data_IF_851703573902
#
_entry.id   IF_851703573902
#
_cell.length_a   1.000
_cell.length_b   1.000
_cell.length_c   1.000
_cell.angle_alpha   90.00
_cell.angle_beta   90.00
_cell.angle_gamma   90.00
#
_symmetry.space_group_name_H-M   'P 1'
#
loop_
_entity.id
_entity.type
_entity.pdbx_description
1 polymer ?
#
# COMPACT_ATOMS: atom_id res chain seq x y z
N UNK A 1 -17.17 10.62 33.09
CA UNK A 1 -16.26 8.95 32.95
C UNK A 1 -15.83 9.89 31.40
N UNK A 2 -14.14 9.85 31.48
CA UNK A 2 -13.93 10.01 29.90
C UNK A 2 -13.96 8.48 29.74
N UNK A 3 -14.85 8.18 28.48
CA UNK A 3 -14.66 7.57 27.55
C UNK A 3 -13.20 7.40 27.20
N UNK A 4 -12.50 6.41 27.85
CA UNK A 4 -11.21 5.80 27.33
C UNK A 4 -11.10 5.45 25.95
N UNK A 5 -9.94 6.48 25.43
CA UNK A 5 -9.66 6.49 23.82
C UNK A 5 -8.79 4.71 23.74
N UNK A 6 -9.57 4.09 23.46
CA UNK A 6 -8.78 2.58 23.09
C UNK A 6 -7.71 2.69 22.36
N UNK A 7 -6.64 2.77 22.97
CA UNK A 7 -5.03 2.56 22.41
C UNK A 7 -5.25 1.61 21.38
N UNK A 8 -4.90 1.38 19.88
CA UNK A 8 -4.78 0.03 19.35
C UNK A 8 -3.26 0.23 19.30
N UNK A 9 -2.83 -1.17 19.07
CA UNK A 9 -2.09 -1.88 18.90
C UNK A 9 -1.47 -2.09 17.45
N UNK A 10 0.14 -2.01 17.09
CA UNK A 10 0.05 -1.78 15.95
C UNK A 10 1.49 -3.31 15.42
N UNK A 11 0.67 -3.62 14.96
CA UNK A 11 1.20 -4.90 14.41
C UNK A 11 2.06 -5.03 13.07
N UNK A 12 3.37 -5.03 13.23
CA UNK A 12 4.27 -4.82 11.83
C UNK A 12 4.90 -6.37 11.65
N UNK A 13 4.67 -6.48 10.48
CA UNK A 13 4.73 -7.32 9.77
C UNK A 13 5.69 -7.74 8.51
N UNK A 14 6.85 -8.46 8.69
CA UNK A 14 7.56 -8.65 7.32
C UNK A 14 7.09 -10.03 6.89
N UNK A 15 6.78 -10.02 4.97
CA UNK A 15 6.19 -10.95 5.09
C UNK A 15 7.24 -11.46 3.65
N UNK A 16 8.37 -10.83 3.56
CA UNK A 16 9.17 -11.36 2.70
C UNK A 16 8.60 -11.24 0.90
N UNK A 17 8.97 -11.70 0.00
CA UNK A 17 8.55 -11.65 -1.12
C UNK A 17 7.32 -12.47 -1.80
N UNK A 18 6.13 -11.25 -1.60
CA UNK A 18 4.97 -12.25 -2.69
C UNK A 18 3.97 -11.92 -3.58
N UNK A 19 3.39 -12.65 -4.32
CA UNK A 19 2.87 -12.32 -5.33
C UNK A 19 1.61 -11.48 -5.19
N UNK A 20 1.39 -10.66 -6.01
CA UNK A 20 0.25 -9.22 -5.59
C UNK A 20 -1.30 -9.68 -5.14
N UNK A 21 -1.76 -10.87 -5.61
CA UNK A 21 -2.89 -11.24 -5.72
C UNK A 21 -3.02 -11.96 -3.96
N UNK A 22 -1.97 -12.66 -3.62
CA UNK A 22 -1.56 -13.68 -2.52
C UNK A 22 -1.50 -12.08 -0.95
N UNK A 23 -0.84 -11.16 -1.39
CA UNK A 23 -0.83 -10.17 -0.74
C UNK A 23 -2.25 -8.89 -0.78
N UNK A 24 -2.69 -9.12 -1.66
CA UNK A 24 -4.13 -8.61 -1.46
C UNK A 24 -5.41 -9.45 -0.98
N UNK A 25 -5.58 -10.47 -0.91
CA UNK A 25 -6.12 -11.28 -0.14
C UNK A 25 -5.72 -11.33 1.04
N UNK A 26 -4.78 -11.54 1.74
CA UNK A 26 -4.14 -10.97 2.93
C UNK A 26 -4.82 -9.57 3.94
N UNK A 27 -4.55 -8.55 2.56
CA UNK A 27 -4.71 -7.23 3.32
C UNK A 27 -6.95 -7.15 3.22
N UNK A 28 -7.53 -7.71 2.14
CA UNK A 28 -8.56 -8.30 2.45
C UNK A 28 -9.07 -8.93 3.94
N UNK A 29 -8.91 -9.71 4.49
CA UNK A 29 -8.47 -10.76 5.50
C UNK A 29 -8.61 -9.48 6.58
N UNK A 30 -6.99 -9.00 6.63
CA UNK A 30 -7.03 -8.16 7.99
C UNK A 30 -7.79 -6.88 7.97
N UNK A 31 -8.34 -6.41 6.61
CA UNK A 31 -9.19 -5.52 6.71
C UNK A 31 -10.45 -5.39 7.24
N UNK A 32 -11.13 -6.78 7.23
CA UNK A 32 -12.09 -7.51 7.41
C UNK A 32 -11.93 -7.36 9.40
N UNK A 33 -11.08 -7.84 9.93
CA UNK A 33 -10.91 -8.19 10.79
C UNK A 33 -10.72 -6.67 11.40
N UNK A 34 -10.01 -5.81 11.52
CA UNK A 34 -9.61 -4.30 11.93
C UNK A 34 -10.68 -3.81 11.98
N UNK A 35 -12.03 -3.58 10.56
CA UNK A 35 -13.16 -2.89 10.63
C UNK A 35 -14.29 -3.46 11.28
N UNK A 36 -14.34 -4.56 12.46
CA UNK A 36 -14.87 -4.71 13.21
C UNK A 36 -14.51 -3.84 14.65
N UNK A 37 -15.85 -3.93 15.46
CA UNK A 37 -15.90 -2.74 16.66
C UNK A 37 -15.15 -2.82 17.77
N UNK A 38 -14.85 -3.71 17.93
CA UNK A 38 -14.54 -4.63 19.20
C UNK A 38 -12.73 -4.48 18.93
N UNK A 39 -12.48 -4.78 17.20
CA UNK A 39 -10.73 -4.87 17.22
C UNK A 39 -9.77 -3.26 17.62
N UNK A 40 -8.90 -4.31 18.16
CA UNK A 40 -7.67 -3.28 18.95
C UNK A 40 -6.36 -2.83 18.23
N UNK A 41 -6.42 -4.15 16.80
CA UNK A 41 -5.03 -4.33 16.45
C UNK A 41 -5.63 -3.54 14.79
N UNK A 42 -4.09 -3.12 14.71
CA UNK A 42 -4.05 -2.36 13.21
C UNK A 42 -2.74 -3.10 13.05
N UNK A 43 -2.57 -3.31 11.54
CA UNK A 43 -1.61 -3.71 11.10
C UNK A 43 -0.58 -2.37 9.95
N UNK A 44 0.94 -3.42 9.85
CA UNK A 44 1.52 -2.79 8.85
C UNK A 44 2.43 -3.55 8.31
N UNK A 45 1.92 -4.38 7.07
CA UNK A 45 2.43 -5.52 6.28
C UNK A 45 3.62 -4.40 5.40
N UNK A 46 5.43 -5.27 5.29
CA UNK A 46 6.40 -4.58 4.41
C UNK A 46 6.17 -5.62 4.00
N UNK A 47 6.47 -6.05 2.79
CA UNK A 47 7.11 -6.81 2.08
C UNK A 47 7.57 -6.28 0.59
N UNK A 48 7.48 -7.17 -0.44
CA UNK A 48 8.05 -7.14 -2.05
C UNK A 48 7.11 -7.58 -2.67
N UNK A 49 6.92 -7.42 -3.93
CA UNK A 49 6.79 -8.12 -4.95
C UNK A 49 7.34 -8.70 -5.73
N UNK A 50 6.37 -9.83 -6.90
CA UNK A 50 7.06 -10.31 -8.17
C UNK A 50 6.81 -8.87 -8.71
N UNK A 51 7.55 -8.92 -9.96
CA UNK A 51 7.15 -7.92 -11.24
C UNK A 51 5.69 -7.92 -11.41
N UNK A 52 5.21 -6.74 -11.15
CA UNK A 52 3.85 -6.56 -11.22
C UNK A 52 3.01 -5.13 -12.01
N UNK A 53 2.49 -4.37 -12.94
CA UNK A 53 1.44 -3.49 -12.68
C UNK A 53 0.26 -3.39 -12.30
N UNK A 54 0.18 -2.39 -11.29
CA UNK A 54 -1.41 -2.41 -11.18
C UNK A 54 -2.14 -1.18 -11.28
N UNK A 55 -2.85 -1.08 -11.93
CA UNK A 55 -3.94 0.06 -12.36
C UNK A 55 -4.89 0.23 -11.83
N UNK A 56 -4.65 1.79 -11.16
CA UNK A 56 -6.03 2.37 -10.18
C UNK A 56 -6.67 2.91 -10.49
N UNK A 57 -8.00 3.67 -9.73
CA UNK A 57 -8.87 4.08 -10.08
C UNK A 57 -8.85 5.26 -11.15
N UNK A 58 -7.81 5.86 -11.15
CA UNK A 58 -7.39 7.00 -12.02
C UNK A 58 -6.79 6.72 -13.58
N UNK A 59 -6.23 5.24 -13.63
CA UNK A 59 -5.92 4.82 -14.74
C UNK A 59 -6.11 4.87 -16.28
N UNK A 60 -5.74 5.97 -16.88
CA UNK A 60 -6.42 5.41 -18.48
C UNK A 60 -5.68 4.36 -19.12
N UNK A 61 -6.36 3.96 -19.92
CA UNK A 61 -5.73 2.88 -21.11
C UNK A 61 -4.87 3.01 -21.79
N UNK A 62 -4.32 4.03 -21.89
CA UNK A 62 -3.13 4.93 -22.71
C UNK A 62 -1.92 4.92 -22.03
N UNK A 63 -2.08 4.75 -20.62
CA UNK A 63 -1.21 4.59 -19.43
C UNK A 63 -0.17 3.79 -19.53
N UNK A 64 -0.66 2.35 -20.02
CA UNK A 64 0.07 1.20 -20.40
C UNK A 64 0.31 1.13 -22.07
N UNK A 65 1.61 1.06 -21.63
CA UNK A 65 2.77 1.06 -23.05
C UNK A 65 2.90 0.00 -24.09
N UNK A 66 3.08 -0.52 -23.20
CA UNK A 66 2.61 -2.26 -23.84
C UNK A 66 1.02 -3.36 -23.61
N UNK A 67 0.87 -4.08 -24.65
CA UNK A 67 0.03 -4.99 -24.45
C UNK A 67 -0.23 -5.62 -22.99
N UNK A 68 -1.04 -6.43 -22.58
CA UNK A 68 -0.84 -7.50 -21.79
C UNK A 68 -0.74 -8.34 -21.93
N UNK A 69 -0.32 -9.49 -23.29
CA UNK A 69 0.29 -10.56 -24.39
C UNK A 69 2.04 -10.30 -23.66
N UNK A 70 1.63 -8.64 -24.44
CA UNK A 70 3.38 -8.39 -23.69
C UNK A 70 3.91 -8.46 -22.65
N UNK A 71 3.46 -8.29 -21.66
CA UNK A 71 3.45 -8.26 -20.30
C UNK A 71 3.26 -9.64 -19.78
N UNK A 72 3.03 -10.32 -20.36
CA UNK A 72 2.48 -11.94 -19.83
C UNK A 72 4.39 -12.55 -19.92
N UNK A 73 4.72 -12.13 -21.75
CA UNK A 73 6.04 -12.86 -22.68
C UNK A 73 7.34 -12.27 -21.26
N UNK A 74 6.71 -11.19 -20.71
CA UNK A 74 7.81 -10.69 -19.65
C UNK A 74 8.07 -11.01 -18.48
N UNK A 75 6.76 -11.79 -17.92
CA UNK A 75 6.49 -12.45 -16.88
C UNK A 75 6.22 -11.48 -16.38
N UNK A 76 5.60 -10.38 -16.60
CA UNK A 76 5.42 -9.03 -15.46
C UNK A 76 3.42 -9.44 -15.19
N UNK A 77 2.95 -9.64 -14.02
CA UNK A 77 1.40 -9.54 -14.15
C UNK A 77 0.96 -8.16 -13.96
N UNK A 78 -0.28 -8.20 -14.40
CA UNK A 78 -1.12 -7.21 -14.23
C UNK A 78 -2.46 -7.09 -13.55
N UNK A 79 -2.87 -6.14 -12.62
CA UNK A 79 -3.63 -6.35 -11.79
C UNK A 79 -4.61 -4.85 -12.15
N UNK A 80 -6.18 -4.97 -12.53
CA UNK A 80 -7.09 -3.54 -12.47
C UNK A 80 -7.24 -3.59 -10.65
N UNK A 81 -6.70 -2.93 -10.33
CA UNK A 81 -7.53 -2.77 -8.62
C UNK A 81 -8.37 -1.26 -8.24
N UNK A 82 -8.42 -1.18 -6.84
CA UNK A 82 -9.76 -0.30 -6.39
C UNK A 82 -8.93 0.73 -5.71
N UNK A 83 -7.61 0.26 -5.61
CA UNK A 83 -6.76 1.66 -4.98
C UNK A 83 -6.62 3.06 -5.56
N UNK A 84 -6.69 4.26 -4.71
CA UNK A 84 -6.19 5.63 -5.58
C UNK A 84 -4.89 5.71 -6.26
N UNK A 85 -5.62 6.70 -7.42
CA UNK A 85 -4.26 6.90 -7.71
C UNK A 85 -3.94 6.04 -9.26
N UNK A 86 -3.42 6.25 -10.23
CA UNK A 86 -2.92 5.92 -11.40
C UNK A 86 -2.29 4.26 -11.82
N UNK A 87 -1.74 4.15 -12.79
CA UNK A 87 -0.80 3.07 -13.24
C UNK A 87 0.45 3.30 -12.20
N UNK A 88 1.01 2.21 -11.85
CA UNK A 88 2.25 1.29 -11.25
C UNK A 88 2.61 0.39 -11.67
N UNK A 89 4.21 0.63 -11.24
CA UNK A 89 4.87 -0.78 -11.12
C UNK A 89 5.34 -1.09 -10.21
N UNK A 90 5.31 -2.35 -9.65
CA UNK A 90 6.21 -3.00 -8.56
C UNK A 90 7.30 -4.32 -9.00
N UNK A 91 8.21 -4.67 -8.12
CA UNK A 91 8.83 -5.26 -8.44
C UNK A 91 10.79 -5.26 -7.11
N UNK A 92 11.14 -5.84 -8.04
CA UNK A 92 12.43 -6.59 -7.17
C UNK A 92 13.22 -4.99 -6.37
N UNK A 93 13.41 -5.34 -4.91
CA UNK A 93 14.27 -3.78 -4.50
C UNK A 93 12.98 -2.45 -4.41
N UNK A 94 12.05 -3.04 -4.24
CA UNK A 94 10.96 -2.14 -3.64
C UNK A 94 10.29 -2.31 -2.55
N UNK A 95 10.45 -1.48 -1.26
CA UNK A 95 9.66 -2.10 -0.30
C UNK A 95 8.09 -1.42 -0.59
N UNK A 96 7.34 -2.60 -0.12
CA UNK A 96 5.80 -2.17 -0.34
C UNK A 96 5.64 -1.74 0.84
N UNK A 97 4.94 -0.64 1.73
CA UNK A 97 4.09 -0.69 2.75
C UNK A 97 2.72 -0.59 2.88
N UNK A 98 1.85 -1.74 3.30
CA UNK A 98 0.24 -1.59 3.47
C UNK A 98 -0.23 -1.57 4.94
N UNK A 99 -0.40 -0.13 5.40
CA UNK A 99 -1.30 0.28 6.44
C UNK A 99 -2.72 -0.48 6.29
N UNK A 100 -3.23 -1.39 7.10
CA UNK A 100 -4.25 -1.83 7.75
C UNK A 100 -4.87 -1.57 8.89
N UNK A 101 -5.74 -0.07 8.92
CA UNK A 101 -5.70 0.94 10.21
C UNK A 101 -7.13 1.35 9.96
N UNK A 102 -7.51 1.47 11.35
CA UNK A 102 -8.91 1.46 11.61
C UNK A 102 -8.86 3.63 11.67
N UNK A 103 -9.78 4.53 10.82
CA UNK A 103 -9.39 5.64 11.22
C UNK A 103 -11.01 6.04 11.87
N UNK A 104 -10.51 6.93 13.09
CA UNK A 104 -11.60 7.64 13.80
C UNK A 104 -12.37 8.35 12.99
N UNK A 105 -12.25 9.08 11.92
CA UNK A 105 -12.47 10.38 11.33
C UNK A 105 -12.59 10.33 9.72
N UNK A 106 -13.70 10.20 8.76
CA UNK A 106 -13.53 10.44 7.27
C UNK A 106 -12.68 11.90 7.40
N UNK A 107 -12.55 12.72 8.02
CA UNK A 107 -11.61 13.82 7.59
C UNK A 107 -10.18 13.83 7.57
N UNK A 108 -9.95 12.49 8.62
CA UNK A 108 -8.35 11.31 8.89
C UNK A 108 -7.66 10.95 7.51
N UNK A 109 -8.56 11.25 6.04
CA UNK A 109 -7.87 10.44 5.37
C UNK A 109 -6.45 11.10 4.73
N UNK A 110 -7.06 12.56 4.12
CA UNK A 110 -6.09 13.41 3.91
C UNK A 110 -4.60 13.53 4.84
N UNK A 111 -5.15 13.54 5.99
CA UNK A 111 -3.95 13.59 7.18
C UNK A 111 -3.41 12.21 7.14
N UNK A 112 -3.96 11.14 7.05
CA UNK A 112 -3.53 9.97 7.38
C UNK A 112 -2.66 9.63 6.09
N UNK A 113 -2.86 10.20 4.41
CA UNK A 113 -2.13 9.88 3.02
C UNK A 113 -0.71 11.32 3.46
N UNK A 114 -1.01 12.02 4.01
CA UNK A 114 0.01 13.10 4.33
C UNK A 114 0.89 12.66 5.57
N UNK A 115 0.76 12.02 6.67
CA UNK A 115 1.82 11.54 7.46
C UNK A 115 2.19 10.47 6.96
N UNK A 116 1.55 9.58 5.94
CA UNK A 116 2.71 8.41 4.74
C UNK A 116 3.86 8.95 4.16
N UNK A 117 3.12 10.11 4.20
CA UNK A 117 3.99 10.56 3.07
C UNK A 117 5.54 10.90 3.81
N UNK A 118 5.34 11.80 5.23
CA UNK A 118 6.25 12.18 6.18
C UNK A 118 6.95 10.82 6.99
N UNK A 119 6.26 10.43 7.24
CA UNK A 119 7.02 7.97 7.51
C UNK A 119 8.18 8.76 6.24
N UNK A 120 8.10 8.51 5.24
CA UNK A 120 8.73 8.16 4.28
C UNK A 120 9.88 9.46 4.00
N UNK A 121 9.61 10.39 4.28
CA UNK A 121 10.70 11.53 4.45
C UNK A 121 11.53 11.66 5.69
N UNK A 122 10.97 11.56 6.58
CA UNK A 122 11.44 11.01 7.99
C UNK A 122 12.34 9.59 8.40
N UNK A 123 12.04 8.85 7.01
CA UNK A 123 13.10 7.65 7.13
C UNK A 123 13.97 7.88 6.20
N UNK A 124 13.96 8.76 4.94
CA UNK A 124 15.02 9.41 3.81
C UNK A 124 15.76 10.03 4.59
N UNK A 125 15.77 10.96 5.65
CA UNK A 125 16.65 12.01 6.39
C UNK A 125 17.32 11.30 7.01
N UNK A 126 16.99 10.48 7.76
CA UNK A 126 18.03 9.47 8.22
C UNK A 126 19.45 8.76 7.52
N UNK A 127 19.03 8.60 6.09
CA UNK A 127 20.15 8.24 5.41
C UNK A 127 20.27 9.39 4.59
N UNK A 128 20.01 10.76 5.18
CA UNK A 128 20.73 12.27 4.55
C UNK A 128 20.31 12.69 2.93
N UNK A 129 19.21 11.87 2.49
CA UNK A 129 18.05 12.17 0.68
C UNK A 129 17.47 12.74 1.42
N UNK A 130 17.79 14.31 0.79
CA UNK A 130 16.25 15.39 0.89
C UNK A 130 15.60 15.10 -0.21
N UNK A 131 14.21 15.19 0.27
CA UNK A 131 12.89 14.53 -0.05
C UNK A 131 11.68 15.62 0.21
N UNK A 132 10.96 15.37 -0.51
CA UNK A 132 9.56 16.46 -0.42
C UNK A 132 8.18 15.64 -0.96
N UNK A 133 7.47 16.61 -1.01
CA UNK A 133 5.87 16.28 -0.96
C UNK A 133 5.35 16.99 -2.24
N UNK A 134 4.96 16.95 -3.06
CA UNK A 134 3.85 18.02 -3.92
C UNK A 134 2.72 18.59 -4.16
N UNK A 135 2.33 19.56 -4.01
CA UNK A 135 0.56 20.01 -3.30
C UNK A 135 -0.25 19.17 -4.20
N UNK A 136 0.26 19.27 -5.47
CA UNK A 136 -1.20 18.53 -6.64
C UNK A 136 -0.70 16.90 -6.93
N UNK A 137 0.05 16.40 -6.36
CA UNK A 137 0.37 14.71 -6.46
C UNK A 137 0.93 14.33 -4.86
N UNK A 138 0.24 13.34 -5.23
CA UNK A 138 0.41 11.88 -4.19
C UNK A 138 2.33 11.34 -4.06
N UNK A 139 2.84 11.06 -3.68
CA UNK A 139 4.57 10.29 -3.25
C UNK A 139 5.31 11.57 -2.55
N UNK A 140 6.48 10.90 -2.71
CA UNK A 140 7.89 11.29 -2.37
C UNK A 140 8.57 12.01 -3.43
N UNK A 141 9.27 12.70 -3.40
CA UNK A 141 10.33 13.41 -4.75
C UNK A 141 11.60 13.63 -3.67
N UNK A 142 12.65 13.60 -4.93
CA UNK A 142 13.89 14.41 -4.88
C UNK A 142 14.23 15.37 -5.96
N UNK A 143 15.72 15.79 -5.75
CA UNK A 143 15.85 16.23 -6.70
C UNK A 143 16.37 15.50 -7.69
N UNK A 144 16.27 14.16 -7.82
CA UNK A 144 16.88 13.11 -9.23
C UNK A 144 15.55 12.55 -9.50
N UNK A 145 13.82 12.57 -9.08
CA UNK A 145 12.86 11.98 -9.38
C UNK A 145 11.92 11.75 -8.56
N UNK A 146 10.24 10.84 -8.37
CA UNK A 146 9.96 10.43 -7.61
C UNK A 146 10.71 9.45 -6.87
N UNK A 147 10.63 9.02 -5.83
CA UNK A 147 11.41 7.55 -4.91
C UNK A 147 10.50 6.97 -4.84
N UNK A 148 8.96 7.28 -4.06
CA UNK A 148 7.91 6.92 -3.79
C UNK A 148 6.57 7.28 -3.97
N UNK A 149 5.88 6.16 -4.26
CA UNK A 149 4.74 6.49 -4.72
C UNK A 149 3.53 5.96 -3.50
N UNK A 150 2.61 6.86 -3.18
CA UNK A 150 1.16 6.70 -2.47
C UNK A 150 -0.12 6.22 -2.61
N UNK A 151 -1.01 5.33 -2.64
CA UNK A 151 -2.39 4.86 -3.24
C UNK A 151 -2.82 4.34 -2.15
N UNK A 152 -3.71 4.43 -1.44
CA UNK A 152 -4.51 3.68 -0.74
C UNK A 152 -6.08 3.74 -0.58
N UNK A 153 -6.83 2.92 -0.50
CA UNK A 153 -8.39 2.41 -0.75
C UNK A 153 -8.89 2.77 1.28
N UNK A 154 -10.28 3.59 0.98
CA UNK A 154 -10.86 3.32 2.52
C UNK A 154 -12.16 2.86 2.27
N UNK A 155 -12.30 1.63 3.18
CA UNK A 155 -13.72 0.93 3.57
C UNK A 155 -13.70 0.52 4.73
N UNK A 156 -14.86 1.03 5.42
CA UNK A 156 -15.62 1.12 6.68
C UNK A 156 -14.82 1.74 7.63
N UNK A 157 -13.93 2.65 6.88
CA UNK A 157 -13.14 3.59 7.90
C UNK A 157 -11.89 2.61 8.13
N UNK A 158 -11.42 2.12 7.32
CA UNK A 158 -10.45 1.02 7.36
C UNK A 158 -9.86 0.83 6.03
N UNK A 159 -8.36 1.39 6.32
CA UNK A 159 -7.61 1.85 4.95
C UNK A 159 -7.10 -0.06 4.40
N UNK A 160 -6.65 0.00 3.69
CA UNK A 160 -5.62 -0.82 2.54
C UNK A 160 -4.93 -0.20 1.63
N UNK A 161 -4.01 -1.41 1.02
CA UNK A 161 -3.47 -0.97 0.07
C UNK A 161 -2.22 0.15 1.03
N UNK A 162 -1.33 1.00 0.17
CA UNK A 162 -0.50 1.80 0.39
C UNK A 162 0.23 2.51 -0.20
N UNK A 163 1.89 2.52 -0.12
CA UNK A 163 2.63 2.75 -0.39
C UNK A 163 4.29 1.84 -0.95
N UNK A 164 4.54 2.58 -1.73
CA UNK A 164 6.29 2.02 -2.45
C UNK A 164 7.10 2.69 -2.23
N UNK A 165 8.09 2.37 -2.23
CA UNK A 165 9.16 2.94 -1.67
C UNK A 165 10.54 2.42 -2.42
N UNK A 166 10.93 3.24 -3.52
CA UNK A 166 12.31 2.36 -4.31
C UNK A 166 13.88 3.04 -3.49
N UNK A 167 14.17 1.31 -3.32
CA UNK A 167 15.24 1.50 -2.91
C UNK A 167 16.68 0.56 -3.59
N UNK A 168 16.26 0.02 -4.37
CA UNK A 168 17.34 -0.47 -5.44
C UNK A 168 16.84 -0.39 -6.85
N UNK A 169 17.77 0.09 -7.79
CA UNK A 169 17.55 0.48 -9.27
C UNK A 169 16.93 -0.09 -10.07
N UNK A 170 16.40 -1.27 -9.82
CA UNK A 170 15.79 -2.42 -10.41
C UNK A 170 13.75 -1.44 -10.72
N UNK A 171 14.03 -0.42 -11.32
CA UNK A 171 13.29 0.40 -12.38
C UNK A 171 12.56 0.48 -13.27
N UNK A 172 13.21 -1.09 -14.31
CA UNK A 172 12.98 -1.11 -15.68
C UNK A 172 11.99 -1.10 -16.24
N UNK A 173 10.61 -1.79 -15.49
CA UNK A 173 9.25 -1.58 -15.56
C UNK A 173 8.78 -0.70 -15.25
N UNK A 174 9.25 0.61 -15.01
CA UNK A 174 8.38 1.87 -15.07
C UNK A 174 8.77 1.90 -16.50
N UNK A 175 9.43 1.79 -17.50
CA UNK A 175 9.62 2.26 -19.00
C UNK A 175 8.25 1.81 -19.53
N UNK A 176 7.67 0.86 -19.17
CA UNK A 176 6.57 0.07 -19.99
C UNK A 176 4.84 0.77 -19.37
N UNK A 177 5.27 2.23 -18.46
CA UNK A 177 3.94 2.61 -18.12
C UNK A 177 4.14 3.92 -18.18
N UNK A 178 3.03 4.81 -17.93
CA UNK A 178 3.34 6.48 -18.29
C UNK A 178 2.62 6.95 -16.80
N UNK A 179 3.24 6.94 -16.15
CA UNK A 179 2.69 6.74 -14.45
C UNK A 179 2.16 8.53 -14.51
N UNK A 180 0.49 8.51 -13.89
CA UNK A 180 0.16 10.00 -13.84
C UNK A 180 0.03 10.66 -15.14
N UNK A 181 -0.25 10.04 -16.16
CA UNK A 181 -0.14 10.76 -17.72
C UNK A 181 1.26 11.17 -18.15
N UNK A 182 2.17 11.19 -17.52
CA UNK A 182 3.01 12.25 -17.10
C UNK A 182 4.64 11.59 -17.65
N UNK A 183 4.70 11.53 -19.18
CA UNK A 183 6.25 10.80 -19.59
C UNK A 183 7.52 11.30 -19.33
N UNK A 184 7.52 12.61 -18.36
CA UNK A 184 8.43 13.16 -18.28
C UNK A 184 9.01 13.02 -16.59
N UNK A 185 8.15 12.06 -16.38
CA UNK A 185 8.33 12.16 -14.51
C UNK A 185 9.38 11.23 -14.24
N UNK A 186 10.71 11.55 -13.63
CA UNK A 186 11.96 10.68 -13.20
C UNK A 186 11.11 9.76 -12.09
N UNK A 187 12.00 8.52 -12.29
CA UNK A 187 12.04 7.50 -11.20
C UNK A 187 13.34 7.66 -10.53
N UNK A 188 13.33 7.57 -9.29
CA UNK A 188 14.25 7.58 -8.54
C UNK A 188 14.34 6.32 -7.76
N UNK A 189 15.98 5.98 -6.85
CA UNK A 189 15.68 5.06 -5.82
C UNK A 189 16.60 5.27 -4.86
N UNK A 190 16.98 5.20 -3.66
CA UNK A 190 17.82 5.43 -2.70
C UNK A 190 18.94 4.98 -3.04
N UNK A 191 19.47 3.97 -3.37
CA UNK A 191 20.40 3.68 -4.24
C UNK A 191 21.21 4.47 -5.35
N UNK A 192 20.59 5.17 -5.81
CA UNK A 192 21.19 6.55 -6.82
C UNK A 192 22.12 7.22 -5.49
N UNK A 193 21.61 7.71 -4.18
CA UNK A 193 21.97 8.37 -3.63
C UNK A 193 23.33 7.85 -2.58
N UNK A 194 22.84 5.94 -2.52
CA UNK A 194 23.63 5.53 -1.38
C UNK A 194 23.48 4.32 -1.80
N UNK A 195 24.56 3.33 -2.29
CA UNK A 195 24.36 2.08 -2.25
C UNK A 195 24.07 1.06 -1.66
N UNK A 196 25.43 1.67 -0.46
CA UNK A 196 25.53 1.09 0.65
C UNK A 196 24.28 0.89 1.69
N UNK A 197 23.29 1.34 1.50
CA UNK A 197 21.84 1.03 2.19
C UNK A 197 21.14 -0.30 2.25
N UNK A 198 21.01 -0.88 3.07
CA UNK A 198 20.12 -2.04 2.39
C UNK A 198 19.02 -2.39 3.04
N UNK A 199 18.15 -3.36 2.52
CA UNK A 199 17.11 -3.00 2.59
C UNK A 199 15.92 -3.00 4.00
N UNK A 200 16.48 -3.94 4.58
CA UNK A 200 16.50 -4.03 6.61
C UNK A 200 16.61 -2.50 6.83
N UNK A 201 17.54 -1.98 6.47
CA UNK A 201 18.03 -0.40 7.31
C UNK A 201 16.40 0.22 7.18
N UNK A 202 16.16 0.32 5.62
CA UNK A 202 15.00 1.17 5.61
C UNK A 202 14.04 0.72 5.70
N UNK A 203 13.65 -1.11 6.04
CA UNK A 203 12.18 -1.52 6.39
C UNK A 203 11.93 -1.11 7.93
N UNK A 204 13.38 -1.23 8.49
CA UNK A 204 13.15 -0.60 10.06
C UNK A 204 13.27 0.32 10.21
N UNK A 205 14.22 1.37 9.58
CA UNK A 205 13.68 2.88 9.50
C UNK A 205 11.91 3.55 9.35
N UNK A 206 11.33 2.38 8.26
CA UNK A 206 10.14 3.02 7.99
C UNK A 206 8.74 2.51 9.40
N UNK A 207 9.52 1.29 9.58
CA UNK A 207 8.70 1.18 10.78
C UNK A 207 8.76 2.02 11.93
N UNK A 208 9.92 2.29 12.60
CA UNK A 208 9.90 3.31 13.72
C UNK A 208 9.37 4.71 13.46
N UNK A 209 9.53 5.12 12.34
CA UNK A 209 8.89 6.63 11.93
C UNK A 209 7.85 6.78 11.84
N UNK A 210 6.79 4.66 10.72
CA UNK A 210 5.56 4.80 10.95
C UNK A 210 4.88 5.23 12.57
N UNK A 211 5.32 4.19 13.26
CA UNK A 211 4.52 3.84 15.14
C UNK A 211 5.06 5.41 15.38
N UNK A 212 5.94 6.29 15.21
CA UNK A 212 6.25 7.71 15.80
C UNK A 212 5.09 8.65 15.29
N UNK A 213 5.13 8.30 13.97
CA UNK A 213 4.16 9.84 13.17
C UNK A 213 2.92 9.61 13.60
N UNK A 214 1.79 7.95 13.86
CA UNK A 214 1.14 7.86 13.91
C UNK A 214 0.68 7.68 15.47
N UNK A 215 1.92 7.82 16.36
CA UNK A 215 1.55 7.74 17.39
C UNK A 215 0.97 6.47 18.46
N UNK A 216 1.48 5.29 17.95
CA UNK A 216 1.61 4.16 18.45
C UNK A 216 2.99 3.95 19.80
N UNK A 217 2.33 3.91 20.89
CA UNK A 217 2.88 3.43 21.92
C UNK A 217 3.10 1.99 21.96
N UNK A 218 2.52 0.92 21.62
CA UNK A 218 2.66 -0.40 21.96
C UNK A 218 2.93 -0.71 20.13
N UNK A 219 3.70 -1.59 19.75
CA UNK A 219 4.27 -1.99 18.95
C UNK A 219 4.64 -3.40 18.85
N UNK A 220 4.17 -4.92 18.19
CA UNK A 220 4.52 -6.04 18.16
C UNK A 220 5.08 -5.96 16.74
N UNK A 221 6.69 -6.47 16.85
CA UNK A 221 7.04 -6.40 15.23
C UNK A 221 7.91 -7.97 15.30
N UNK A 222 7.16 -8.53 14.04
CA UNK A 222 7.82 -9.74 13.79
C UNK A 222 8.75 -9.36 12.16
N UNK A 223 9.82 -9.58 12.35
CA UNK A 223 10.89 -9.62 11.27
C UNK A 223 11.86 -10.56 10.95
N UNK A 224 11.41 -11.96 11.73
CA UNK A 224 12.09 -13.15 11.72
C UNK A 224 12.59 -13.72 10.18
N UNK A 225 11.79 -13.18 9.15
CA UNK A 225 12.24 -13.69 7.81
C UNK A 225 13.91 -12.90 7.17
N UNK A 226 14.09 -11.96 7.89
CA UNK A 226 15.03 -11.22 7.18
C UNK A 226 16.16 -12.13 7.34
N UNK A 227 16.44 -13.42 6.15
CA UNK A 227 17.58 -13.75 5.79
C UNK A 227 18.45 -13.06 4.68
N UNK A 228 19.89 -12.36 5.12
CA UNK A 228 20.29 -12.11 4.41
C UNK A 228 20.36 -12.60 3.03
N UNK A 229 20.20 -12.08 1.64
CA UNK A 229 19.85 -12.31 0.28
C UNK A 229 20.32 -13.56 0.05
N UNK A 230 19.52 -14.71 0.47
CA UNK A 230 19.38 -15.94 0.17
C UNK A 230 18.48 -15.86 -1.13
N UNK A 231 18.09 -14.85 -1.76
CA UNK A 231 17.24 -14.48 -2.90
C UNK A 231 16.87 -15.72 -4.12
N UNK A 232 17.44 -16.41 -3.73
CA UNK A 232 17.02 -17.76 -4.81
C UNK A 232 16.67 -18.93 -3.78
N UNK A 233 15.50 -19.07 -4.38
CA UNK A 233 14.45 -20.07 -4.27
C UNK A 233 13.56 -19.19 -3.36
N UNK A 234 11.96 -18.34 -3.07
CA UNK A 234 11.08 -18.22 -2.74
C UNK A 234 10.38 -19.77 -2.10
N UNK A 235 10.46 -19.98 -0.54
CA UNK A 235 10.16 -20.75 -0.04
C UNK A 235 7.94 -20.52 -0.28
N UNK A 236 7.49 -20.90 -0.87
CA UNK A 236 6.08 -21.36 -0.84
C UNK A 236 5.84 -20.59 0.57
N UNK A 237 5.12 -19.58 0.44
CA UNK A 237 4.43 -18.63 1.63
C UNK A 237 3.30 -18.63 1.33
N UNK A 238 3.25 -19.79 2.67
CA UNK A 238 1.56 -20.09 2.99
C UNK A 238 1.22 -19.12 4.11
N UNK A 239 0.36 -18.72 4.01
CA UNK A 239 -0.61 -17.67 4.97
C UNK A 239 -1.39 -18.27 5.60
N UNK A 240 -2.21 -19.71 5.45
CA UNK A 240 -2.84 -20.24 6.04
C UNK A 240 -2.00 -21.17 7.50
N UNK A 241 -0.50 -21.39 7.01
CA UNK A 241 0.29 -21.72 7.82
C UNK A 241 0.65 -20.70 8.90
N UNK A 242 0.58 -19.24 8.54
CA UNK A 242 0.96 -18.19 9.20
C UNK A 242 -0.57 -17.76 10.11
N UNK A 243 -0.91 -18.08 9.64
CA UNK A 243 -2.49 -17.63 10.32
C UNK A 243 -2.84 -18.59 11.41
N UNK A 244 -2.60 -19.77 11.28
CA UNK A 244 -2.43 -21.05 12.52
C UNK A 244 -1.19 -20.73 13.25
N UNK A 245 -0.35 -20.17 13.14
CA UNK A 245 1.09 -19.88 13.79
C UNK A 245 0.83 -18.67 14.79
N UNK A 246 -0.14 -17.98 14.18
CA UNK A 246 -0.97 -16.96 15.40
C UNK A 246 0.13 -15.50 14.70
N UNK A 247 0.98 -15.61 13.51
CA UNK A 247 1.14 -14.27 13.05
C UNK A 247 0.24 -13.24 12.91
N UNK A 248 -1.31 -13.65 12.58
CA UNK A 248 -1.82 -12.92 12.36
C UNK A 248 -3.80 -13.24 12.91
N UNK A 249 -4.25 -12.29 13.49
CA UNK A 249 -5.57 -12.66 14.36
C UNK A 249 -6.84 -12.52 13.02
N UNK A 250 -6.78 -13.39 12.70
CA UNK A 250 -7.83 -13.09 10.80
C UNK A 250 -8.91 -14.43 11.47
N UNK A 251 -10.09 -14.38 11.70
CA UNK A 251 -11.35 -15.16 11.94
C UNK A 251 -11.13 -15.72 10.71
N UNK A 252 -10.72 -17.38 10.47
CA UNK A 252 -10.55 -18.45 9.43
C UNK A 252 -11.62 -18.51 9.11
N UNK A 253 -13.23 -18.60 9.37
CA UNK A 253 -14.10 -18.74 8.58
C UNK A 253 -14.63 -17.94 7.37
N UNK A 254 -14.34 -16.94 7.52
CA UNK A 254 -14.17 -15.60 6.54
C UNK A 254 -12.97 -15.31 5.52
N UNK A 255 -12.38 -15.91 5.69
CA UNK A 255 -11.53 -15.64 3.99
C UNK A 255 -11.97 -17.00 2.99
N UNK A 256 -12.54 -16.01 2.11
CA UNK A 256 -13.00 -16.50 0.38
C UNK A 256 -11.63 -17.18 -0.28
N UNK A 257 -11.44 -18.34 -0.21
CA UNK A 257 -11.10 -18.97 -1.16
C UNK A 257 -11.07 -18.86 -2.30
N UNK A 258 -10.51 -17.77 -3.05
CA UNK A 258 -10.79 -17.16 -4.17
C UNK A 258 -9.29 -17.52 -5.11
N UNK A 259 -9.83 -18.86 -5.82
CA UNK A 259 -9.23 -19.08 -7.31
C UNK A 259 -8.41 -18.37 -7.77
N UNK A 260 -7.35 -18.38 -8.25
CA UNK A 260 -6.60 -17.94 -9.74
C UNK A 260 -7.24 -17.02 -10.28
N UNK A 261 -6.56 -16.32 -10.40
CA UNK A 261 -6.06 -15.17 -11.69
C UNK A 261 -6.79 -14.17 -12.09
N UNK A 262 -8.32 -14.00 -11.59
CA UNK A 262 -8.65 -12.88 -11.73
C UNK A 262 -9.73 -12.59 -10.89
N UNK A 263 -9.12 -11.02 -10.69
CA UNK A 263 -10.10 -10.40 -9.28
C UNK A 263 -11.57 -10.45 -9.77
N UNK A 264 -12.50 -11.14 -9.20
CA UNK A 264 -14.06 -10.92 -9.70
C UNK A 264 -13.87 -9.52 -9.82
N UNK A 265 -14.73 -9.48 -11.49
CA UNK A 265 -15.37 -7.80 -11.16
C UNK A 265 -16.09 -8.18 -10.09
N UNK A 266 -16.43 -6.67 -9.13
CA UNK A 266 -17.44 -6.84 -8.60
C UNK A 266 -18.71 -7.14 -8.60
N UNK A 267 -19.31 -8.40 -8.36
CA UNK A 267 -20.68 -8.64 -8.60
C UNK A 267 -21.45 -7.45 -8.88
N UNK A 268 -22.15 -7.15 -10.21
CA UNK A 268 -23.14 -5.62 -9.76
C UNK A 268 -24.27 -5.85 -9.57
N UNK A 269 -24.08 -5.07 -8.22
CA UNK A 269 -24.67 -4.91 -7.40
C UNK A 269 -26.23 -5.00 -7.97
N UNK A 270 -27.31 -5.79 -7.44
CA UNK A 270 -28.72 -5.94 -8.03
C UNK A 270 -29.96 -4.77 -7.80
N UNK A 271 -30.64 -4.51 -9.12
CA UNK A 271 -30.69 -3.44 -9.03
C UNK A 271 -31.22 -2.61 -7.73
N UNK A 272 -32.09 -3.97 -6.82
CA UNK A 272 -33.19 -3.37 -5.76
C UNK A 272 -31.84 -3.38 -4.26
N UNK A 273 -30.16 -2.97 -4.70
CA UNK A 273 -29.49 -3.04 -3.85
C UNK A 273 -28.75 -1.50 -4.32
N UNK A 274 -29.50 -0.47 -5.17
CA UNK A 274 -29.36 0.65 -5.35
C UNK A 274 -30.08 1.68 -4.52
N UNK A 275 -29.69 1.60 -3.12
CA UNK A 275 -30.03 2.38 -2.28
C UNK A 275 -29.42 3.76 -2.49
N UNK A 276 -30.11 4.87 -2.63
CA UNK A 276 -30.15 6.35 -2.51
C UNK A 276 -29.44 6.71 -1.48
N UNK A 277 -28.05 6.20 -1.26
CA UNK A 277 -27.29 6.50 -0.11
C UNK A 277 -27.40 8.06 0.03
N UNK A 278 -28.27 8.60 0.90
CA UNK A 278 -28.58 9.86 1.60
C UNK A 278 -26.71 9.98 2.58
N UNK A 279 -25.80 9.84 1.55
CA UNK A 279 -24.25 10.49 1.56
C UNK A 279 -24.57 12.10 2.01
N UNK A 280 -24.62 12.21 3.57
CA UNK A 280 -24.61 13.20 4.09
C UNK A 280 -23.36 14.63 3.30
N UNK A 281 -24.20 15.65 3.67
CA UNK A 281 -22.74 16.86 2.76
C UNK A 281 -21.49 16.81 3.33
N UNK A 282 -20.73 15.99 4.07
CA UNK A 282 -19.46 15.87 4.98
C UNK A 282 -18.96 14.68 3.48
N UNK A 283 -19.87 13.49 3.52
CA UNK A 283 -19.27 13.17 2.38
C UNK A 283 -18.75 13.61 1.07
N UNK A 284 -19.59 14.48 0.50
CA UNK A 284 -20.11 15.13 -0.46
C UNK A 284 -18.85 16.18 -0.74
N UNK A 285 -18.50 16.59 0.83
CA UNK A 285 -17.72 17.64 0.74
C UNK A 285 -16.18 17.41 0.78
N UNK A 286 -16.07 16.36 0.96
CA UNK A 286 -14.50 15.28 1.38
C UNK A 286 -14.48 14.62 -0.18
N UNK A 287 -15.32 13.81 -0.67
CA UNK A 287 -15.11 13.92 -2.17
C UNK A 287 -14.78 15.14 -2.99
N UNK A 288 -15.38 16.47 -2.82
CA UNK A 288 -15.17 17.40 -3.81
C UNK A 288 -13.73 17.81 -3.08
N UNK A 289 -13.24 17.64 -2.13
CA UNK A 289 -11.69 18.02 -1.44
C UNK A 289 -10.51 17.31 -1.79
N UNK A 290 -11.20 16.36 -1.96
CA UNK A 290 -9.90 15.35 -2.34
C UNK A 290 -10.06 15.35 -4.22
N UNK A 291 -11.61 15.82 -4.81
CA UNK A 291 -10.81 15.75 -6.00
C UNK A 291 -10.32 17.24 -6.55
N UNK A 292 -10.17 18.21 -6.02
CA UNK A 292 -10.12 19.32 -5.77
C UNK A 292 -8.54 19.54 -6.00
N UNK A 293 -8.12 19.01 -5.13
CA UNK A 293 -6.34 18.32 -4.43
C UNK A 293 -5.90 17.44 -5.42
N UNK A 294 -6.44 17.19 -6.10
CA UNK A 294 -6.08 16.01 -6.86
C UNK A 294 -5.20 14.47 -5.97
N UNK A 295 -5.90 14.82 -4.57
CA UNK A 295 -5.57 13.30 -3.63
C UNK A 295 -6.20 12.28 -4.25
N UNK A 296 -5.28 11.13 -5.12
CA UNK A 296 -5.89 9.78 -5.14
C UNK A 296 -6.46 8.77 -4.03
N UNK A 297 -7.46 8.90 -3.67
CA UNK A 297 -7.47 8.21 -2.57
C UNK A 297 -9.48 7.88 -2.77
N UNK A 298 -9.83 6.83 -2.32
CA UNK A 298 -10.87 6.35 -2.47
C UNK A 298 -11.85 6.16 -1.18
N UNK A 299 -12.82 6.86 -0.82
CA UNK A 299 -13.39 6.78 -0.31
C UNK A 299 -15.02 6.10 -0.36
N UNK A 300 -15.16 4.98 0.25
CA UNK A 300 -16.77 4.15 0.21
C UNK A 300 -16.92 4.31 1.58
#
# INVERSE_FOLDING_TARGET
MVTGIRLRDLNIRWLGKLPYSEAYDLQLGLHRSVSQEDSTDDYLLLLEHNNVITSGRSSKENNLLVSKGQLHELGIEYFETDRGGDITYHGDGQLIGYPIIRLSDPKKVIPFVRNLENVIIDSLRKFKIDSFTKEDDTGVWTAKGKIASVGIKVSKWTTYHGFSLNIFDSLDGYQLINPCGNQSEQITSIHQFNPDISFEEVASEISDNFAKVFGYTNTDRQFSQFTPRQLKRTKEFNIDQMVKDGVFKINQNKIPVTVRGVLPSEPKRPEWMKVKANLGSDYVSLKNLLSEKKLNTVCE
#
